data_IF_169150135720
#
_entry.id   IF_169150135720
#
_cell.length_a   1.000
_cell.length_b   1.000
_cell.length_c   1.000
_cell.angle_alpha   90.00
_cell.angle_beta   90.00
_cell.angle_gamma   90.00
#
_symmetry.space_group_name_H-M   'P 1'
#
loop_
_entity.id
_entity.type
_entity.pdbx_description
1 polymer ?
#
# COMPACT_ATOMS: atom_id res chain seq x y z
N UNK A 1 -3.43 -13.74 28.64
CA UNK A 1 -2.72 -14.65 27.72
C UNK A 1 -3.49 -14.91 26.43
N UNK A 2 -5.14 -14.69 26.18
CA UNK A 2 -5.91 -14.44 25.09
C UNK A 2 -5.49 -13.48 24.19
N UNK A 3 -5.69 -12.26 24.58
CA UNK A 3 -5.17 -11.38 23.76
C UNK A 3 -3.68 -11.18 23.18
N UNK A 4 -3.02 -11.96 23.74
CA UNK A 4 -1.47 -11.62 23.05
C UNK A 4 -1.02 -12.68 21.37
N UNK A 5 -2.07 -14.23 21.70
CA UNK A 5 -2.07 -14.80 21.21
C UNK A 5 -3.11 -13.77 19.71
N UNK A 6 -4.03 -13.87 20.02
CA UNK A 6 -4.97 -12.89 18.79
C UNK A 6 -4.45 -11.91 18.51
N UNK A 7 -3.88 -11.42 19.04
CA UNK A 7 -2.77 -9.50 18.56
C UNK A 7 -1.78 -10.26 17.40
N UNK A 8 -1.12 -10.69 18.30
CA UNK A 8 0.36 -11.62 17.21
C UNK A 8 -0.44 -12.48 15.92
N UNK A 9 -1.36 -12.75 15.72
CA UNK A 9 -2.09 -13.42 14.22
C UNK A 9 -2.48 -12.27 13.72
N UNK A 10 -3.05 -11.51 14.47
CA UNK A 10 -3.72 -10.19 13.38
C UNK A 10 -3.08 -9.64 13.15
N UNK A 11 -1.79 -9.02 14.02
CA UNK A 11 -0.62 -8.14 13.01
C UNK A 11 0.31 -8.80 12.19
N UNK A 12 0.69 -9.80 12.32
CA UNK A 12 1.26 -10.84 11.19
C UNK A 12 0.50 -11.31 9.96
N UNK A 13 -0.27 -11.62 10.17
CA UNK A 13 -1.84 -11.82 9.19
C UNK A 13 -2.20 -10.92 8.49
N UNK A 14 -2.56 -9.43 9.10
CA UNK A 14 -2.67 -8.32 8.56
C UNK A 14 -1.38 -7.63 7.65
N UNK A 15 -0.07 -7.84 7.71
CA UNK A 15 1.17 -7.55 7.03
C UNK A 15 1.04 -8.31 6.13
N UNK A 16 0.86 -10.01 6.17
CA UNK A 16 1.19 -10.90 4.84
C UNK A 16 -0.20 -10.53 3.94
N UNK A 17 -1.47 -9.98 4.73
CA UNK A 17 -2.48 -9.91 3.52
C UNK A 17 -2.34 -8.86 2.76
N UNK A 18 -2.22 -7.48 3.76
CA UNK A 18 -1.43 -6.65 3.32
C UNK A 18 -0.67 -6.02 1.95
N UNK A 19 0.43 -6.64 2.68
CA UNK A 19 1.47 -6.66 1.58
C UNK A 19 1.43 -7.55 0.42
N UNK A 20 1.10 -8.57 0.58
CA UNK A 20 0.82 -9.19 -0.89
C UNK A 20 -0.42 -9.49 -1.23
N UNK A 21 -1.61 -9.17 -0.94
CA UNK A 21 -2.85 -9.49 -1.64
C UNK A 21 -3.14 -8.19 -1.60
N UNK A 22 -3.86 -7.29 -0.57
CA UNK A 22 -4.37 -6.16 -0.57
C UNK A 22 -3.56 -5.09 -1.32
N UNK A 23 -2.35 -5.06 -1.52
CA UNK A 23 -1.44 -4.39 -2.45
C UNK A 23 -1.52 -4.56 -4.23
N UNK A 24 -1.42 -5.38 -4.19
CA UNK A 24 -1.95 -5.99 -5.58
C UNK A 24 -3.15 -6.39 -6.47
N UNK A 25 -4.18 -6.18 -5.34
CA UNK A 25 -5.79 -6.25 -5.90
C UNK A 25 -6.23 -5.29 -6.96
N UNK A 26 -5.27 -4.25 -7.07
CA UNK A 26 -5.71 -2.59 -8.80
C UNK A 26 -4.84 -2.83 -9.34
N UNK A 27 -3.88 -3.85 -9.41
CA UNK A 27 -2.81 -3.87 -10.35
C UNK A 27 -3.12 -4.41 -11.80
N UNK A 28 -3.00 -3.30 -13.17
CA UNK A 28 -3.59 -3.59 -14.08
C UNK A 28 -2.92 -4.97 -14.98
N UNK A 29 -1.38 -4.86 -14.42
CA UNK A 29 -0.60 -6.12 -15.26
C UNK A 29 0.03 -7.10 -13.98
N UNK A 30 -0.34 -8.58 -14.03
CA UNK A 30 0.65 -9.36 -12.96
C UNK A 30 2.31 -8.99 -12.83
N UNK A 31 2.81 -8.54 -14.41
CA UNK A 31 4.10 -8.12 -14.40
C UNK A 31 4.85 -7.01 -13.56
N UNK A 32 3.53 -6.19 -13.43
CA UNK A 32 3.30 -4.82 -12.70
C UNK A 32 3.35 -5.13 -10.83
N UNK A 33 3.57 -6.26 -10.79
CA UNK A 33 3.24 -6.60 -9.20
C UNK A 33 4.98 -6.54 -8.82
N UNK A 34 5.32 -5.71 -8.06
CA UNK A 34 6.97 -5.60 -7.25
C UNK A 34 6.79 -5.14 -5.77
N UNK A 35 7.89 -5.88 -5.27
CA UNK A 35 8.23 -5.63 -3.27
C UNK A 35 9.01 -4.75 -3.49
N UNK A 36 8.43 -3.64 -2.67
CA UNK A 36 8.73 -2.33 -2.36
C UNK A 36 8.62 -1.90 -1.11
N UNK A 37 9.59 -1.38 -0.41
CA UNK A 37 9.56 -0.78 0.73
C UNK A 37 8.20 0.26 1.07
N UNK A 38 7.85 0.81 0.25
CA UNK A 38 6.51 1.86 0.35
C UNK A 38 5.77 0.66 0.52
N UNK A 39 5.44 -0.15 0.05
CA UNK A 39 4.34 -1.33 0.21
C UNK A 39 3.96 -2.20 1.43
N UNK A 40 5.35 -2.25 2.46
CA UNK A 40 5.83 -2.32 3.38
C UNK A 40 4.93 -1.60 4.54
N UNK A 41 5.63 -0.08 4.83
CA UNK A 41 5.02 0.62 5.38
C UNK A 41 3.76 0.69 5.26
N UNK A 42 2.70 1.06 4.06
CA UNK A 42 1.48 0.96 3.77
C UNK A 42 0.83 -0.53 4.93
N UNK A 43 1.28 -1.59 4.43
CA UNK A 43 1.08 -2.79 5.37
C UNK A 43 0.99 -2.76 6.78
N UNK A 44 2.20 -2.01 7.06
CA UNK A 44 2.64 -2.01 9.07
C UNK A 44 1.37 -0.89 9.42
N UNK A 45 1.23 0.22 8.25
CA UNK A 45 0.15 1.20 9.02
C UNK A 45 -0.98 0.45 8.90
N UNK A 46 -1.66 -0.46 7.91
CA UNK A 46 -2.73 -1.00 8.57
C UNK A 46 -2.89 -2.13 9.61
N UNK A 47 -1.92 -2.72 9.70
CA UNK A 47 -1.45 -3.78 11.03
C UNK A 47 -1.53 -3.12 12.41
N UNK A 48 -1.36 -2.01 12.17
CA UNK A 48 -1.16 -1.19 13.33
C UNK A 48 -2.60 -0.47 14.13
N UNK A 49 -3.43 -0.33 12.84
CA UNK A 49 -4.67 -0.29 13.36
C UNK A 49 -5.48 -1.14 13.61
N UNK A 50 -5.30 -2.63 13.31
CA UNK A 50 -5.69 -3.34 13.67
C UNK A 50 -5.44 -3.65 15.10
N UNK A 51 -3.72 -3.90 15.76
CA UNK A 51 -3.55 -3.81 17.10
C UNK A 51 -4.55 -2.83 17.91
N UNK A 52 -4.97 -1.63 17.15
CA UNK A 52 -5.51 -0.34 18.32
C UNK A 52 -6.92 -1.01 18.08
N UNK A 53 -7.76 -1.62 17.40
CA UNK A 53 -9.04 -2.14 17.50
C UNK A 53 -8.97 -3.12 18.51
N UNK A 54 -8.21 -4.09 18.21
CA UNK A 54 -8.17 -5.03 19.47
C UNK A 54 -7.96 -4.54 20.91
N UNK A 55 -6.83 -3.74 21.10
CA UNK A 55 -6.44 -3.29 22.01
C UNK A 55 -7.64 -2.29 22.83
N UNK A 56 -8.55 -2.02 21.74
CA UNK A 56 -9.88 -1.02 21.93
C UNK A 56 -10.78 -2.31 22.56
N UNK A 57 -11.06 -3.18 22.35
CA UNK A 57 -12.10 -4.51 22.33
C UNK A 57 -11.52 -4.98 23.67
N UNK A 58 -10.59 -5.56 24.01
CA UNK A 58 -10.19 -5.93 24.79
C UNK A 58 -8.95 -5.51 26.10
N UNK A 59 -9.78 -4.62 26.55
CA UNK A 59 -9.27 -2.97 27.77
C UNK A 59 -8.58 -3.87 28.65
N UNK A 60 -7.80 -5.03 28.38
CA UNK A 60 -7.12 -5.79 29.63
C UNK A 60 -5.59 -5.66 29.84
N UNK A 61 -5.13 -5.34 28.62
CA UNK A 61 -3.85 -5.05 28.15
C UNK A 61 -2.66 -4.18 29.32
N UNK A 62 -1.70 -4.07 29.43
CA UNK A 62 -0.93 -3.01 30.39
C UNK A 62 -0.62 -2.09 29.76
N UNK A 63 -0.38 -0.68 30.13
CA UNK A 63 -0.88 1.01 29.49
C UNK A 63 0.54 0.96 28.61
N UNK A 64 1.70 0.34 28.97
CA UNK A 64 2.82 0.19 27.94
C UNK A 64 2.57 -0.46 27.01
N UNK A 65 1.57 -1.48 26.76
CA UNK A 65 0.93 -1.75 25.02
C UNK A 65 0.77 -0.75 24.28
N UNK A 66 -0.17 0.26 25.00
CA UNK A 66 -0.58 1.91 24.45
C UNK A 66 0.44 2.52 23.73
N UNK A 67 1.03 2.69 25.20
CA UNK A 67 1.83 3.91 24.69
C UNK A 67 2.94 3.34 23.96
N UNK A 68 3.73 2.25 23.77
CA UNK A 68 4.59 1.27 22.86
C UNK A 68 4.03 1.68 21.28
N UNK A 69 2.70 1.27 21.17
CA UNK A 69 1.63 1.15 19.94
C UNK A 69 1.93 2.71 19.37
N UNK A 70 1.41 3.39 20.29
CA UNK A 70 1.46 4.49 19.68
C UNK A 70 2.83 5.67 19.50
N UNK A 71 3.73 5.26 19.85
CA UNK A 71 5.47 5.35 19.62
C UNK A 71 5.74 4.85 17.89
N UNK A 72 5.12 3.24 18.09
CA UNK A 72 5.29 2.51 16.69
C UNK A 72 4.38 3.04 15.74
N UNK A 73 3.34 3.65 16.01
CA UNK A 73 2.22 4.71 14.63
C UNK A 73 3.27 5.77 14.05
N UNK A 74 3.77 6.40 15.68
CA UNK A 74 4.30 8.14 15.12
C UNK A 74 5.64 7.40 14.40
N UNK A 75 6.34 6.43 14.77
CA UNK A 75 7.12 6.11 13.84
C UNK A 75 6.98 5.84 12.58
N UNK A 76 6.37 4.67 12.40
CA UNK A 76 5.78 3.93 11.08
C UNK A 76 5.34 5.35 10.20
N UNK A 77 4.50 6.05 10.53
CA UNK A 77 4.14 7.66 9.75
C UNK A 77 5.11 8.31 9.48
N UNK A 78 6.48 8.66 10.32
CA UNK A 78 6.87 9.68 10.36
C UNK A 78 7.91 8.91 8.42
N UNK A 79 8.08 7.37 8.84
CA UNK A 79 9.10 6.80 7.94
C UNK A 79 8.58 6.91 6.88
N UNK A 80 7.34 6.70 6.62
CA UNK A 80 6.26 6.19 5.56
C UNK A 80 6.59 7.23 4.91
N UNK A 81 6.23 8.86 5.32
CA UNK A 81 6.09 10.54 5.04
C UNK A 81 7.41 10.79 4.96
N UNK A 82 8.67 10.22 5.05
CA UNK A 82 9.51 10.54 4.77
C UNK A 82 10.33 9.75 3.30
N UNK A 83 9.65 8.65 3.46
CA UNK A 83 9.91 8.10 2.40
C UNK A 83 11.42 7.10 3.16
N UNK A 84 11.94 7.09 4.25
CA UNK A 84 13.32 6.96 4.84
C UNK A 84 13.44 5.59 4.62
N UNK A 85 15.16 5.32 3.69
CA UNK A 85 15.45 4.32 3.21
C UNK A 85 14.59 3.64 1.77
N UNK A 86 13.95 4.46 1.31
CA UNK A 86 13.78 3.99 0.19
C UNK A 86 14.74 4.62 -0.92
N UNK A 87 14.89 3.91 -1.76
CA UNK A 87 15.93 4.05 -3.23
C UNK A 87 15.73 4.71 -4.00
N UNK A 88 16.47 4.96 -5.11
CA UNK A 88 16.10 5.04 -6.63
C UNK A 88 15.18 3.56 -7.15
N UNK A 89 15.61 2.15 -6.84
CA UNK A 89 14.78 1.03 -7.20
C UNK A 89 13.87 0.33 -6.18
N UNK A 90 14.09 1.23 -5.02
CA UNK A 90 12.69 0.55 -4.46
C UNK A 90 11.35 1.84 -4.65
N UNK A 91 11.89 3.02 -5.26
CA UNK A 91 11.20 4.36 -5.59
C UNK A 91 10.33 3.30 -6.67
N UNK A 92 11.16 3.17 -7.91
CA UNK A 92 10.72 2.39 -9.27
C UNK A 92 10.11 1.85 -9.33
N UNK A 93 10.35 0.47 -8.55
CA UNK A 93 9.40 -0.53 -8.07
C UNK A 93 7.77 -0.33 -7.56
N UNK A 94 7.86 0.95 -6.66
CA UNK A 94 6.38 1.52 -6.15
C UNK A 94 5.97 1.98 -7.20
N UNK A 95 6.27 2.82 -7.66
CA UNK A 95 5.49 3.45 -8.88
C UNK A 95 5.37 2.60 -10.08
N UNK A 96 5.72 2.19 -10.51
CA UNK A 96 5.32 1.14 -11.38
C UNK A 96 3.86 0.18 -11.25
N UNK A 97 4.31 0.21 -9.72
CA UNK A 97 2.58 -0.72 -9.26
C UNK A 97 1.48 0.21 -9.39
N UNK A 98 2.03 1.73 -8.54
CA UNK A 98 0.62 2.76 -8.62
C UNK A 98 0.43 2.94 -9.94
N UNK A 99 1.37 3.01 -10.92
CA UNK A 99 1.28 3.68 -11.89
C UNK A 99 0.20 2.12 -12.50
N UNK A 100 0.27 1.11 -12.73
CA UNK A 100 -0.52 -0.13 -13.47
C UNK A 100 -1.99 0.20 -12.28
N UNK A 101 -1.53 0.53 -11.08
CA UNK A 101 -3.26 0.45 -10.52
C UNK A 101 -3.92 2.01 -11.21
N UNK A 102 -3.50 2.98 -11.43
CA UNK A 102 -4.11 4.18 -11.95
C UNK A 102 -4.64 3.98 -13.47
N UNK A 103 -3.27 3.10 -14.28
CA UNK A 103 -4.23 2.53 -15.65
C UNK A 103 -5.44 1.71 -15.73
N UNK A 104 -5.50 0.28 -14.54
CA UNK A 104 -7.00 -0.32 -14.38
C UNK A 104 -8.29 0.85 -14.33
N UNK A 105 -8.03 1.64 -13.61
CA UNK A 105 -9.06 2.13 -13.10
C UNK A 105 -9.44 3.32 -14.10
N UNK A 106 -8.42 3.90 -14.86
CA UNK A 106 -8.66 4.41 -15.97
C UNK A 106 -9.71 3.91 -16.72
N UNK A 107 -8.74 2.61 -17.44
CA UNK A 107 -9.61 1.56 -18.56
C UNK A 107 -11.16 1.03 -17.92
N UNK A 108 -11.10 1.42 -16.51
CA UNK A 108 -12.49 0.61 -16.05
C UNK A 108 -14.12 1.96 -16.26
N UNK A 109 -13.27 3.25 -15.94
CA UNK A 109 -13.93 4.62 -16.15
C UNK A 109 -14.33 4.91 -17.55
N UNK A 110 -13.66 4.31 -18.50
CA UNK A 110 -13.64 4.65 -19.59
C UNK A 110 -15.11 3.86 -20.49
N UNK A 111 -14.77 2.78 -19.80
CA UNK A 111 -16.39 2.01 -19.89
C UNK A 111 -17.58 2.23 -20.01
N UNK A 112 -17.86 3.52 -18.75
CA UNK A 112 -19.18 3.73 -18.29
C UNK A 112 -19.27 4.91 -18.25
N UNK A 113 -17.86 5.78 -18.55
CA UNK A 113 -18.44 7.25 -18.34
C UNK A 113 -19.22 8.14 -19.70
N UNK A 114 -19.90 9.08 -19.74
CA UNK A 114 -20.42 9.71 -20.50
C UNK A 114 -19.66 11.47 -20.48
N UNK A 115 -19.38 11.39 -19.67
CA UNK A 115 -18.12 12.79 -19.47
C UNK A 115 -17.16 12.90 -20.28
N UNK A 116 -17.30 13.68 -21.61
CA UNK A 116 -16.24 13.70 -22.54
C UNK A 116 -14.79 13.98 -22.15
N UNK A 117 -15.26 15.18 -20.87
CA UNK A 117 -13.73 15.83 -20.43
C UNK A 117 -13.19 14.80 -19.55
N UNK A 118 -13.99 13.68 -19.03
CA UNK A 118 -13.17 12.78 -18.25
C UNK A 118 -12.99 11.69 -18.94
N UNK A 119 -13.67 11.40 -20.39
CA UNK A 119 -12.91 10.17 -21.24
C UNK A 119 -11.56 10.53 -21.75
N UNK A 120 -11.38 12.20 -22.01
CA UNK A 120 -10.17 12.52 -22.03
C UNK A 120 -9.00 12.08 -21.39
N UNK A 121 -9.43 12.69 -19.80
CA UNK A 121 -8.41 12.74 -19.16
C UNK A 121 -8.34 11.49 -18.78
N UNK A 122 -8.63 10.23 -19.06
CA UNK A 122 -8.90 8.94 -18.78
C UNK A 122 -8.10 7.97 -19.69
N UNK A 123 -8.50 8.48 -20.75
CA UNK A 123 -7.42 7.96 -22.15
C UNK A 123 -6.07 8.77 -22.11
N UNK A 124 -5.78 9.89 -21.60
CA UNK A 124 -4.51 10.30 -21.35
C UNK A 124 -3.76 9.85 -20.18
N UNK A 125 -4.17 9.98 -19.18
CA UNK A 125 -3.53 8.83 -18.11
C UNK A 125 -3.04 7.13 -18.53
N UNK A 126 -4.22 6.65 -18.92
CA UNK A 126 -3.86 5.00 -19.73
C UNK A 126 -2.46 4.95 -20.08
N UNK A 127 -2.62 6.01 -21.51
CA UNK A 127 -1.80 5.71 -22.13
C UNK A 127 -0.68 6.51 -21.61
N UNK A 128 -0.55 7.39 -20.88
CA UNK A 128 1.03 8.19 -20.40
C UNK A 128 1.51 7.67 -19.16
N UNK A 129 0.79 6.68 -18.19
CA UNK A 129 1.26 6.12 -17.29
C UNK A 129 1.57 4.84 -17.42
N UNK A 130 1.47 3.87 -19.01
CA UNK A 130 2.20 3.08 -19.32
C UNK A 130 3.52 2.88 -20.80
N UNK A 131 3.53 4.56 -20.95
CA UNK A 131 4.95 4.59 -21.26
C UNK A 131 5.94 4.91 -20.18
N UNK A 132 5.42 5.85 -19.10
CA UNK A 132 6.55 5.63 -17.78
C UNK A 132 6.51 4.22 -17.57
N UNK A 133 5.77 3.21 -17.00
CA UNK A 133 6.44 2.21 -16.51
C UNK A 133 7.25 1.47 -17.53
N UNK A 134 6.94 1.52 -19.08
CA UNK A 134 8.29 0.55 -19.87
C UNK A 134 9.24 1.49 -19.27
N UNK A 135 9.27 2.87 -19.12
CA UNK A 135 10.44 3.64 -19.30
C UNK A 135 11.19 3.10 -17.71
N UNK A 136 10.21 3.49 -16.49
CA UNK A 136 10.93 2.93 -15.22
C UNK A 136 11.49 1.59 -15.49
N UNK A 137 10.78 0.49 -15.76
CA UNK A 137 11.42 -1.04 -16.35
C UNK A 137 12.88 -0.89 -16.73
N UNK A 138 13.13 -0.05 -17.97
CA UNK A 138 14.10 0.45 -18.83
C UNK A 138 15.44 0.49 -17.24
N UNK A 139 14.82 1.78 -16.45
CA UNK A 139 15.73 2.04 -15.14
C UNK A 139 16.29 0.85 -14.08
N UNK A 140 15.88 -0.45 -14.35
CA UNK A 140 15.55 -1.37 -13.39
C UNK A 140 16.43 -2.36 -14.03
N UNK A 141 16.94 -2.36 -15.38
CA UNK A 141 17.93 -3.50 -16.00
C UNK A 141 19.18 -2.72 -15.59
#
# INVERSE_FOLDING_TARGET
MKWQSSTQIMLFGSIIFGFFITSSLLVNSVCDIKISLTKFYQALWMALWMVLLELAMYPSAPALVYVATFIVIVAVFYLARNQVLVNDKEYLKAMIQHHSSAILTSDQILKKTENEKVRKLAQWISKSQQEEIDYMNSLLH
#
